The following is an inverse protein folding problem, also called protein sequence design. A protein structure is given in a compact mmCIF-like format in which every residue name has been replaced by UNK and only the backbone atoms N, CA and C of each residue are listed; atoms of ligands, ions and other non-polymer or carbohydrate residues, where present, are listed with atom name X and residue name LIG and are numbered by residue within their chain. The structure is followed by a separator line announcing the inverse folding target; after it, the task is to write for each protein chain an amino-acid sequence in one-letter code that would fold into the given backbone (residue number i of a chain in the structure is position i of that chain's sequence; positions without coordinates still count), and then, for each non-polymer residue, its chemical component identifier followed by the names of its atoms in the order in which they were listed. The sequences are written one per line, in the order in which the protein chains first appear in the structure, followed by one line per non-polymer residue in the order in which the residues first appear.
data_IF_218963047030
#
_entry.id   IF_218963047030
#
_cell.length_a   1.000
_cell.length_b   1.000
_cell.length_c   1.000
_cell.angle_alpha   90.00
_cell.angle_beta   90.00
_cell.angle_gamma   90.00
#
_symmetry.space_group_name_H-M   'P 1'
#
loop_
_entity.id
_entity.type
_entity.pdbx_description
1 polymer ?
#
# COMPACT_ATOMS: atom_id res chain seq x y z
N UNK A 1 -16.90 -1.80 15.01
CA UNK A 1 -17.04 -2.89 14.03
C UNK A 1 -15.89 -3.57 12.65
N UNK A 2 -14.96 -2.27 13.12
CA UNK A 2 -13.90 -2.73 11.89
C UNK A 2 -12.77 -3.69 12.66
N UNK A 3 -12.64 -3.80 14.06
CA UNK A 3 -11.72 -4.42 14.51
C UNK A 3 -12.21 -6.24 15.14
N UNK A 4 -13.56 -6.49 14.79
CA UNK A 4 -13.98 -7.74 14.85
C UNK A 4 -13.34 -8.84 14.05
N UNK A 5 -13.55 -8.11 12.63
CA UNK A 5 -13.09 -8.87 11.19
C UNK A 5 -11.10 -8.76 11.14
N UNK A 6 -10.72 -8.23 12.03
CA UNK A 6 -9.45 -7.97 12.28
C UNK A 6 -9.36 -9.34 13.39
N UNK A 7 -9.40 -9.54 14.42
CA UNK A 7 -9.68 -10.16 15.19
C UNK A 7 -9.66 -12.07 15.04
N UNK A 8 -10.61 -12.04 14.09
CA UNK A 8 -11.41 -13.09 13.62
C UNK A 8 -10.17 -12.93 12.47
N UNK A 9 -9.58 -12.45 11.45
CA UNK A 9 -8.53 -12.77 10.49
C UNK A 9 -7.43 -13.53 11.61
N UNK A 10 -6.86 -12.37 12.66
CA UNK A 10 -5.46 -13.02 13.32
C UNK A 10 -5.72 -14.35 13.73
N UNK A 11 -7.30 -14.67 14.50
CA UNK A 11 -7.08 -15.79 15.15
C UNK A 11 -7.41 -17.02 14.34
N UNK A 12 -7.78 -16.93 12.98
CA UNK A 12 -7.36 -17.57 11.68
C UNK A 12 -5.69 -18.04 11.37
N UNK A 13 -4.94 -17.16 11.23
CA UNK A 13 -3.67 -17.04 11.32
C UNK A 13 -3.66 -16.28 10.36
N UNK A 14 -4.07 -15.32 9.62
CA UNK A 14 -3.66 -13.89 9.06
C UNK A 14 -3.34 -12.70 9.75
N UNK A 15 -2.36 -11.89 8.79
CA UNK A 15 -1.51 -10.88 9.59
C UNK A 15 -2.48 -9.59 9.62
N UNK A 16 -3.50 -9.52 9.06
CA UNK A 16 -4.27 -8.21 8.63
C UNK A 16 -5.28 -8.93 7.94
N UNK A 17 -6.41 -7.65 7.75
CA UNK A 17 -7.71 -7.74 6.82
C UNK A 17 -7.80 -6.86 5.86
N UNK A 18 -7.66 -6.45 4.55
CA UNK A 18 -8.33 -5.92 3.39
C UNK A 18 -9.60 -5.48 3.68
N UNK A 19 -9.81 -4.24 3.36
CA UNK A 19 -10.99 -3.85 3.58
C UNK A 19 -11.91 -3.44 2.26
N UNK A 20 -13.46 -3.68 1.50
CA UNK A 20 -13.64 -3.37 0.29
C UNK A 20 -14.33 -2.65 0.43
N UNK A 21 -14.78 -1.85 -0.29
CA UNK A 21 -15.87 -0.60 0.20
C UNK A 21 -17.13 -1.37 0.39
N UNK A 22 -18.18 -0.75 1.16
CA UNK A 22 -19.28 -0.91 1.95
C UNK A 22 -20.33 -0.40 0.04
N UNK A 23 -20.25 0.29 -0.56
CA UNK A 23 -21.08 0.31 -1.79
C UNK A 23 -20.73 -0.09 -2.48
N UNK A 24 -19.46 -1.21 -2.49
CA UNK A 24 -19.43 -1.81 -3.65
C UNK A 24 -17.71 -2.96 -3.39
N UNK A 25 -18.52 -4.46 -2.94
CA UNK A 25 -17.27 -5.16 -2.43
C UNK A 25 -16.53 -5.33 -3.47
N UNK A 26 -16.47 -5.09 -4.85
CA UNK A 26 -15.59 -5.53 -6.18
C UNK A 26 -14.09 -4.76 -5.86
N UNK A 27 -14.24 -3.59 -4.86
CA UNK A 27 -12.88 -2.46 -4.92
C UNK A 27 -13.03 -2.51 -3.26
N UNK A 28 -11.29 -2.20 -3.64
CA UNK A 28 -10.59 -2.17 -2.43
C UNK A 28 -10.81 -0.64 -1.63
N UNK A 29 -10.78 -0.68 -0.08
CA UNK A 29 -10.50 0.34 0.26
C UNK A 29 -9.14 0.40 1.11
N UNK A 30 -8.78 -0.39 2.27
CA UNK A 30 -7.67 -0.08 2.88
C UNK A 30 -6.97 -1.47 3.71
N UNK A 31 -6.02 -1.96 4.13
CA UNK A 31 -5.41 -2.61 4.90
C UNK A 31 -5.08 -2.19 6.35
N UNK A 32 -6.55 -2.83 7.50
CA UNK A 32 -6.26 -2.44 8.94
C UNK A 32 -6.51 -1.02 8.48
N UNK A 33 -5.42 0.04 9.08
CA UNK A 33 -5.32 1.37 9.32
C UNK A 33 -3.76 1.69 8.15
N UNK A 34 -3.54 0.91 7.20
CA UNK A 34 -2.90 1.09 6.19
C UNK A 34 -3.48 1.57 4.58
N UNK A 35 -2.79 2.39 3.82
CA UNK A 35 -3.33 2.47 2.42
C UNK A 35 -2.45 1.13 1.64
N UNK A 36 -3.16 0.92 0.73
CA UNK A 36 -2.87 -0.03 -0.64
C UNK A 36 -2.40 0.48 -1.24
N UNK A 37 -1.27 0.04 -2.04
CA UNK A 37 -0.78 0.16 -3.23
C UNK A 37 -0.61 -0.86 -4.27
N UNK A 38 -1.07 -0.79 -5.73
CA UNK A 38 -0.90 -2.37 -6.28
C UNK A 38 0.05 -1.70 -7.47
N UNK A 39 1.16 -2.45 -7.97
CA UNK A 39 2.06 -1.78 -9.32
C UNK A 39 1.83 -3.16 -10.20
N UNK A 40 1.73 -2.56 -11.52
CA UNK A 40 1.48 -3.39 -12.68
C UNK A 40 2.17 -2.41 -13.80
N UNK A 41 3.21 -3.08 -14.09
CA UNK A 41 4.24 -2.86 -15.40
C UNK A 41 4.78 -1.25 -14.33
N UNK A 42 4.40 -0.27 -15.15
CA UNK A 42 5.23 1.38 -14.62
C UNK A 42 3.64 1.89 -13.98
N UNK A 43 2.59 0.90 -13.63
CA UNK A 43 1.37 2.29 -13.52
C UNK A 43 1.21 1.66 -11.87
N UNK A 44 1.17 2.46 -10.85
CA UNK A 44 1.11 2.58 -9.00
C UNK A 44 0.09 2.93 -9.01
N UNK A 45 -1.23 2.27 -8.49
CA UNK A 45 -2.26 2.61 -8.41
C UNK A 45 -2.85 2.81 -7.27
N UNK A 46 -3.46 3.21 -6.30
CA UNK A 46 -3.77 3.42 -5.16
C UNK A 46 -5.49 3.81 -5.18
N UNK A 47 -6.06 3.59 -4.03
CA UNK A 47 -7.55 3.79 -4.06
C UNK A 47 -7.39 4.83 -3.47
N UNK A 48 -8.66 5.93 -4.53
CA UNK A 48 -8.59 7.52 -4.56
C UNK A 48 -8.79 7.98 -2.85
N UNK A 49 -8.89 8.88 -2.21
CA UNK A 49 -8.93 9.51 -0.87
C UNK A 49 -10.39 9.81 -1.19
N UNK A 50 -11.30 9.36 0.12
CA UNK A 50 -12.81 9.33 0.34
C UNK A 50 -13.00 9.66 1.74
N UNK A 51 -14.28 9.82 1.83
CA UNK A 51 -14.67 9.75 3.84
C UNK A 51 -14.42 8.61 4.69
N UNK A 52 -13.81 7.57 4.06
CA UNK A 52 -13.81 6.08 4.58
C UNK A 52 -12.15 6.15 4.65
N UNK A 53 -10.95 6.45 4.13
CA UNK A 53 -9.96 5.84 3.60
C UNK A 53 -8.99 7.15 4.55
N UNK A 54 -7.70 7.03 5.08
CA UNK A 54 -7.44 7.62 6.23
C UNK A 54 -6.22 8.11 5.21
N UNK A 55 -6.26 9.63 5.01
CA UNK A 55 -5.42 10.34 4.02
C UNK A 55 -3.41 9.97 4.77
N UNK A 56 -3.31 8.82 4.54
CA UNK A 56 -2.18 8.91 5.31
C UNK A 56 -0.70 9.77 4.99
N UNK A 57 -0.13 10.32 6.07
CA UNK A 57 1.14 11.85 5.01
C UNK A 57 1.87 10.31 4.55
N UNK A 58 1.96 9.19 5.17
CA UNK A 58 3.39 8.18 4.16
C UNK A 58 2.75 7.97 2.74
N UNK A 59 1.34 7.89 2.58
CA UNK A 59 0.47 7.28 1.92
C UNK A 59 1.05 8.37 0.33
N UNK A 60 1.13 10.08 1.07
CA UNK A 60 1.57 10.80 0.32
C UNK A 60 2.53 10.65 -0.62
N UNK A 61 3.83 10.33 0.44
CA UNK A 61 5.15 10.55 0.61
C UNK A 61 5.15 9.56 -0.69
N UNK A 62 4.81 8.60 -0.66
CA UNK A 62 4.82 7.49 -1.40
C UNK A 62 4.38 7.82 -3.07
N UNK A 63 2.97 8.49 -2.95
CA UNK A 63 2.87 9.29 -4.31
C UNK A 63 3.70 10.39 -5.22
N UNK A 64 4.36 10.94 -4.47
CA UNK A 64 5.32 11.93 -4.75
C UNK A 64 6.92 11.28 -5.36
N UNK A 65 7.25 10.29 -4.36
CA UNK A 65 8.53 9.44 -4.67
C UNK A 65 8.39 8.46 -5.75
N UNK A 66 7.20 8.19 -5.93
CA UNK A 66 6.65 7.20 -6.69
C UNK A 66 6.90 7.98 -8.33
N UNK A 67 6.00 8.97 -8.41
CA UNK A 67 6.19 10.05 -9.56
C UNK A 67 6.63 10.88 -9.78
N UNK A 68 7.76 11.11 -8.69
CA UNK A 68 8.58 12.59 -9.10
C UNK A 68 10.32 12.09 -8.99
N UNK A 69 10.58 10.63 -8.53
CA UNK A 69 11.91 10.00 -8.83
C UNK A 69 11.98 9.23 -9.35
N UNK A 70 10.68 8.08 -8.75
CA UNK A 70 11.04 6.95 -9.64
C UNK A 70 10.72 7.03 -11.86
N UNK A 71 9.57 7.64 -11.49
CA UNK A 71 9.05 7.92 -13.06
C UNK A 71 7.94 7.33 -13.26
N UNK A 72 7.45 6.61 -12.17
CA UNK A 72 6.04 5.83 -12.32
C UNK A 72 4.63 6.62 -12.66
N UNK A 73 3.92 6.15 -13.35
CA UNK A 73 2.58 6.56 -13.34
C UNK A 73 1.65 6.40 -12.18
N UNK A 74 1.27 7.29 -11.30
CA UNK A 74 0.72 7.51 -10.23
C UNK A 74 -0.88 7.36 -10.53
N UNK A 75 -1.36 6.52 -10.36
CA UNK A 75 -3.40 6.78 -10.63
C UNK A 75 -3.85 6.71 -8.92
N UNK A 76 -4.76 7.57 -8.72
CA UNK A 76 -5.36 7.63 -7.63
C UNK A 76 -7.29 7.26 -7.53
N UNK A 77 -7.59 6.22 -7.89
CA UNK A 77 -8.82 6.33 -8.53
C UNK A 77 -9.59 5.15 -7.49
N UNK A 78 -9.97 4.07 -8.34
CA UNK A 78 -10.88 2.86 -7.49
C UNK A 78 -10.05 1.84 -8.24
N UNK A 79 -9.60 1.35 -6.74
CA UNK A 79 -8.72 -0.42 -6.88
C UNK A 79 -9.57 -1.16 -6.84
N UNK A 80 -9.95 -2.28 -8.36
CA UNK A 80 -10.95 -3.09 -8.52
C UNK A 80 -9.69 -4.47 -7.69
N UNK A 81 -10.47 -5.21 -6.98
CA UNK A 81 -10.02 -6.73 -6.40
C UNK A 81 -8.72 -7.38 -7.38
N UNK A 82 -9.67 -7.49 -8.68
CA UNK A 82 -8.98 -8.15 -9.20
C UNK A 82 -7.43 -8.06 -9.83
N UNK A 83 -7.66 -6.54 -9.91
CA UNK A 83 -6.46 -5.65 -10.32
C UNK A 83 -5.36 -5.87 -9.26
N UNK A 84 -6.12 -5.87 -8.07
CA UNK A 84 -5.00 -6.26 -6.88
C UNK A 84 -4.28 -7.53 -6.93
N UNK A 85 -5.17 -8.66 -7.20
CA UNK A 85 -4.67 -9.76 -7.16
C UNK A 85 -4.03 -10.05 -8.24
N UNK A 86 -3.76 -9.25 -9.37
CA UNK A 86 -3.30 -9.66 -10.53
C UNK A 86 -1.90 -8.73 -10.61
N UNK A 87 -1.95 -8.02 -9.97
CA UNK A 87 -0.84 -6.96 -9.74
C UNK A 87 0.92 -7.82 -9.80
N UNK A 88 1.63 -6.81 -9.95
CA UNK A 88 3.34 -7.11 -10.01
C UNK A 88 3.54 -7.14 -9.05
N UNK A 89 3.79 -6.04 -8.12
CA UNK A 89 3.64 -5.90 -6.40
C UNK A 89 2.29 -5.02 -5.96
N UNK A 90 2.08 -5.98 -4.28
CA UNK A 90 1.08 -4.95 -3.67
C UNK A 90 2.39 -5.07 -2.08
N UNK A 91 1.99 -3.41 -2.14
CA UNK A 91 2.04 -2.99 -0.68
C UNK A 91 1.22 -1.99 0.48
N UNK A 92 1.28 -2.10 1.47
CA UNK A 92 0.49 -1.28 2.32
C UNK A 92 1.80 -0.26 2.83
N UNK A 93 1.45 0.95 3.17
CA UNK A 93 1.88 2.01 4.20
C UNK A 93 1.47 2.95 5.01
N UNK A 94 2.40 3.25 6.29
CA UNK A 94 1.36 3.35 7.26
C UNK A 94 2.75 4.15 8.17
N UNK A 95 2.55 4.68 8.93
CA UNK A 95 3.36 5.66 9.70
C UNK A 95 4.56 3.97 10.96
N UNK A 96 3.87 2.94 10.93
CA UNK A 96 4.68 2.36 11.91
C UNK A 96 5.47 0.93 10.67
N UNK A 97 4.79 1.24 9.68
CA UNK A 97 5.25 0.01 9.23
C UNK A 97 5.83 0.56 7.69
N UNK A 98 5.91 1.64 7.73
CA UNK A 98 6.45 2.50 6.66
C UNK A 98 5.86 2.15 5.12
N UNK A 99 6.67 1.07 4.33
CA UNK A 99 6.35 0.58 3.14
C UNK A 99 6.77 -0.95 3.43
N UNK A 100 5.49 -1.80 3.39
CA UNK A 100 5.73 -3.07 3.59
C UNK A 100 4.87 -4.01 2.83
N UNK A 101 5.59 -5.32 1.71
CA UNK A 101 4.96 -6.18 0.75
C UNK A 101 3.90 -7.07 1.24
N UNK A 102 3.02 -7.30 0.61
CA UNK A 102 2.03 -8.24 0.22
C UNK A 102 2.14 -8.89 0.15
N UNK A 103 2.68 -10.13 0.35
CA UNK A 103 2.88 -11.40 -0.77
C UNK A 103 1.94 -12.71 -1.14
N UNK A 104 0.49 -12.48 0.01
CA UNK A 104 0.19 -13.41 -0.15
C UNK A 104 -1.33 -12.60 0.14
N UNK A 105 -2.71 -12.95 -0.45
CA UNK A 105 -4.11 -12.70 -0.28
C UNK A 105 -4.80 -13.98 -0.32
N UNK A 106 -5.84 -14.08 1.00
CA UNK A 106 -6.74 -15.21 0.54
C UNK A 106 -8.04 -14.32 0.30
N UNK A 107 -8.96 -14.79 -0.47
CA UNK A 107 -10.44 -14.43 -0.58
C UNK A 107 -11.25 -15.57 -0.99
N UNK A 108 -12.57 -15.75 -0.26
CA UNK A 108 -13.15 -16.88 -0.48
C UNK A 108 -12.77 -17.69 -0.34
N UNK A 109 -11.63 -18.13 0.59
CA UNK A 109 -11.00 -19.46 1.04
C UNK A 109 -9.85 -20.04 -0.17
N UNK A 110 -9.58 -19.09 -1.01
CA UNK A 110 -8.85 -19.08 -1.91
C UNK A 110 -7.35 -18.09 -2.31
N UNK A 111 -6.23 -18.84 -2.09
CA UNK A 111 -5.01 -18.02 -1.49
C UNK A 111 -4.66 -17.42 -2.64
N UNK A 112 -3.87 -16.35 -3.40
CA UNK A 112 -3.44 -15.69 -4.06
C UNK A 112 -2.06 -15.23 -3.56
N UNK A 113 -1.07 -16.07 -4.44
CA UNK A 113 0.54 -15.23 -4.01
C UNK A 113 0.72 -13.89 -5.37
N UNK A 114 0.53 -12.77 -4.72
CA UNK A 114 1.40 -11.53 -5.39
C UNK A 114 3.12 -11.21 -5.64
N UNK A 115 3.16 -11.53 -7.18
CA UNK A 115 4.64 -11.44 -7.98
C UNK A 115 5.51 -12.66 -7.04
N UNK A 116 6.44 -12.20 -6.80
CA UNK A 116 7.61 -13.38 -5.94
C UNK A 116 7.11 -13.90 -4.18
N UNK A 117 6.07 -13.44 -4.15
CA UNK A 117 5.41 -13.47 -2.37
C UNK A 117 6.16 -12.66 -1.35
N UNK A 118 6.70 -11.89 -1.94
CA UNK A 118 7.45 -10.67 -1.03
C UNK A 118 7.58 -9.45 -1.30
N UNK A 119 9.58 -9.03 -1.21
CA UNK A 119 9.70 -7.33 -1.54
C UNK A 119 10.00 -7.60 -2.89
N UNK A 120 8.72 -6.70 -3.92
CA UNK A 120 9.25 -6.63 -5.60
C UNK A 120 10.59 -5.59 -5.34
N UNK A 121 10.93 -5.27 -6.17
CA UNK A 121 11.86 -3.92 -6.94
C UNK A 121 11.67 -2.88 -6.33
N UNK A 122 10.22 -2.46 -7.08
CA UNK A 122 10.10 -1.26 -6.58
C UNK A 122 9.42 -0.88 -5.17
N UNK A 123 9.02 -1.90 -4.66
CA UNK A 123 8.48 -1.96 -3.14
C UNK A 123 9.84 -1.44 -1.99
N UNK A 124 10.29 -2.25 -2.63
CA UNK A 124 12.01 -2.48 -2.13
C UNK A 124 12.98 -1.11 -2.27
N UNK A 125 12.63 -0.50 -3.58
CA UNK A 125 13.17 0.78 -3.88
C UNK A 125 12.62 2.31 -3.34
N UNK A 126 11.32 2.03 -2.85
CA UNK A 126 9.87 2.97 -2.46
C UNK A 126 10.42 3.17 -1.00
N UNK A 127 10.74 1.66 -0.06
CA UNK A 127 11.17 1.90 1.24
C UNK A 127 12.21 2.16 1.34
N UNK A 128 13.72 1.74 0.52
CA UNK A 128 14.49 2.45 1.40
C UNK A 128 14.78 3.96 0.70
N UNK A 129 14.37 4.44 0.08
CA UNK A 129 14.21 6.01 -1.20
C UNK A 129 13.54 6.46 0.34
N UNK A 130 12.57 5.91 1.10
CA UNK A 130 11.68 7.05 2.13
C UNK A 130 12.36 7.15 3.62
N UNK A 131 13.06 5.93 3.76
CA UNK A 131 13.99 5.62 4.95
C UNK A 131 15.11 6.64 4.47
N UNK A 132 15.92 6.71 3.38
CA UNK A 132 17.39 7.19 3.03
C UNK A 132 16.71 8.76 3.48
N UNK A 133 15.76 9.39 2.90
CA UNK A 133 15.06 11.00 3.28
C UNK A 133 14.85 11.04 4.76
N UNK A 134 14.23 10.29 5.08
CA UNK A 134 14.06 9.98 6.75
C UNK A 134 15.28 10.50 7.77
N UNK A 135 16.26 9.65 7.24
CA UNK A 135 18.00 9.50 7.66
C UNK A 135 18.60 9.84 7.37
N UNK A 136 18.47 11.09 6.63
CA UNK A 136 19.45 12.16 5.95
C UNK A 136 20.44 11.13 5.29
N UNK A 137 20.27 10.37 4.80
CA UNK A 137 21.26 9.48 4.13
C UNK A 137 21.62 10.12 2.27
N UNK A 138 20.13 10.79 1.89
CA UNK A 138 20.23 11.33 0.61
C UNK A 138 19.46 12.38 0.83
N UNK A 139 19.53 13.78 0.10
CA UNK A 139 19.26 15.11 -0.37
C UNK A 139 17.61 14.54 -0.05
N UNK A 140 16.80 15.52 0.28
CA UNK A 140 15.19 15.94 1.07
C UNK A 140 14.76 16.77 0.22
N UNK A 141 14.44 16.54 -1.20
CA UNK A 141 13.90 17.06 -2.32
C UNK A 141 12.37 17.09 -2.08
N UNK A 142 12.07 17.42 -1.18
CA UNK A 142 10.70 17.66 -0.91
C UNK A 142 10.56 18.45 0.26
N UNK A 143 11.65 18.78 0.84
CA UNK A 143 11.66 19.41 2.06
C UNK A 143 10.94 18.98 3.03
N UNK A 144 10.90 17.80 3.78
CA UNK A 144 9.87 17.28 4.90
C UNK A 144 11.03 17.13 5.63
N UNK A 145 11.76 17.34 5.48
CA UNK A 145 12.78 17.46 6.90
C UNK A 145 13.24 18.68 7.52
N UNK A 146 12.52 18.83 8.67
CA UNK A 146 13.21 20.11 9.27
C UNK A 146 14.39 19.87 10.26
N UNK A 147 15.15 21.14 9.97
CA UNK A 147 16.62 20.88 11.47
C UNK A 147 16.51 21.09 12.36
N UNK A 148 16.44 20.89 13.58
CA UNK A 148 16.19 20.90 14.65
C UNK A 148 17.80 21.60 15.44
#
# INVERSE_FOLDING_TARGET
ASLLPGREAKSQGYNEVIYLKASNEDYVEEMGAANLFALSGKTLKTPKLGGSILPGVTRDSVVRVASEMLGLQVEEGDLHVDELLSADEVFCTGTAVVVTPIGKVTRDGKEYSIGNGGFGAVTKTLRKTLLSIQYEEIDDPFNWMFPI
#
